data_IF_390495638885
#
_entry.id   IF_390495638885
#
_cell.length_a   1.000
_cell.length_b   1.000
_cell.length_c   1.000
_cell.angle_alpha   90.00
_cell.angle_beta   90.00
_cell.angle_gamma   90.00
#
_symmetry.space_group_name_H-M   'P 1'
#
loop_
_entity.id
_entity.type
_entity.pdbx_description
1 polymer ?
#
# COMPACT_ATOMS: atom_id res chain seq x y z
N UNK A 1 11.03 -22.88 2.44
CA UNK A 1 10.85 -21.39 3.22
C UNK A 1 10.02 -20.36 2.36
N UNK A 2 8.96 -19.80 2.48
CA UNK A 2 8.13 -19.04 1.94
C UNK A 2 8.81 -17.15 2.41
N UNK A 3 9.20 -16.91 0.32
CA UNK A 3 9.42 -15.87 0.67
C UNK A 3 7.99 -14.56 1.30
N UNK A 4 8.03 -14.17 2.14
CA UNK A 4 6.75 -13.32 2.27
C UNK A 4 7.09 -12.53 1.64
N UNK A 5 6.11 -11.82 0.63
CA UNK A 5 6.30 -11.05 -0.37
C UNK A 5 6.28 -9.45 0.43
N UNK A 6 7.08 -8.88 0.30
CA UNK A 6 6.98 -7.54 1.08
C UNK A 6 6.00 -6.61 0.80
N UNK A 7 5.16 -6.20 1.66
CA UNK A 7 3.94 -5.69 1.42
C UNK A 7 4.51 -4.17 1.20
N UNK A 8 4.64 -3.96 -0.16
CA UNK A 8 5.18 -2.38 -0.60
C UNK A 8 4.11 -1.18 -0.32
N UNK A 9 4.07 -0.65 0.54
CA UNK A 9 2.88 0.43 0.87
C UNK A 9 4.05 1.67 -0.05
N UNK A 10 3.14 2.80 -0.68
CA UNK A 10 3.46 3.63 -1.39
C UNK A 10 2.50 4.93 -1.29
N UNK A 11 3.39 6.25 -1.23
CA UNK A 11 2.27 7.15 -1.71
C UNK A 11 1.34 7.36 -2.74
N UNK A 12 -0.07 7.28 -3.15
CA UNK A 12 -0.52 7.74 -4.41
C UNK A 12 -1.71 8.91 -4.37
N UNK A 13 -1.32 9.47 -5.68
CA UNK A 13 -2.01 10.59 -5.82
C UNK A 13 -3.39 10.35 -6.93
N UNK A 14 -4.13 10.46 -6.79
CA UNK A 14 -5.27 9.91 -7.88
C UNK A 14 -6.33 10.80 -7.77
N UNK A 15 -6.83 11.28 -9.08
CA UNK A 15 -8.48 11.79 -9.07
C UNK A 15 -9.05 10.35 -9.13
N UNK A 16 -10.55 10.96 -8.88
CA UNK A 16 -11.07 9.25 -8.57
C UNK A 16 -12.00 9.50 -9.68
N UNK A 17 -12.04 8.51 -10.83
CA UNK A 17 -12.57 9.19 -11.96
C UNK A 17 -13.81 8.32 -12.06
N UNK A 18 -14.36 7.28 -10.99
CA UNK A 18 -15.52 6.13 -11.89
C UNK A 18 -15.89 5.66 -10.24
N UNK A 19 -16.56 4.92 -9.85
CA UNK A 19 -17.09 3.68 -8.89
C UNK A 19 -18.07 2.78 -9.04
N UNK A 20 -17.44 1.76 -8.16
CA UNK A 20 -18.62 0.47 -8.26
C UNK A 20 -18.84 0.11 -6.57
N UNK A 21 -19.39 -0.77 -6.74
CA UNK A 21 -19.83 -1.57 -5.37
C UNK A 21 -18.57 -1.34 -4.45
N UNK A 22 -17.59 -2.02 -5.08
CA UNK A 22 -16.17 -2.53 -4.07
C UNK A 22 -15.32 -1.86 -4.11
N UNK A 23 -14.92 -0.64 -4.99
CA UNK A 23 -14.27 -0.22 -5.22
C UNK A 23 -14.16 1.48 -5.94
N UNK A 24 -13.34 2.39 -5.47
CA UNK A 24 -13.52 3.64 -6.47
C UNK A 24 -12.09 3.27 -7.50
N UNK A 25 -12.55 4.03 -8.92
CA UNK A 25 -11.15 4.14 -9.85
C UNK A 25 -10.81 5.53 -10.27
N UNK A 26 -9.83 5.38 -9.44
CA UNK A 26 -8.47 6.34 -9.56
C UNK A 26 -7.78 6.51 -10.82
N UNK A 27 -7.56 7.81 -10.82
CA UNK A 27 -6.22 7.68 -12.15
C UNK A 27 -5.44 8.31 -11.78
N UNK A 28 -3.97 8.63 -12.04
CA UNK A 28 -2.77 9.19 -11.44
C UNK A 28 -2.87 10.43 -12.40
N UNK A 29 -1.78 11.20 -12.45
CA UNK A 29 -1.30 12.04 -13.08
C UNK A 29 -0.42 11.76 -14.66
N UNK A 30 0.12 10.34 -14.76
CA UNK A 30 0.57 9.67 -15.76
C UNK A 30 -0.69 8.84 -16.43
N UNK A 31 -1.75 9.05 -16.20
CA UNK A 31 -3.24 8.31 -16.95
C UNK A 31 -3.01 6.89 -16.50
N UNK A 32 -2.05 6.61 -15.75
CA UNK A 32 -2.71 5.25 -14.71
C UNK A 32 -3.78 4.71 -13.91
N UNK A 33 -4.24 3.87 -14.39
CA UNK A 33 -5.71 3.04 -13.44
C UNK A 33 -5.28 2.40 -12.42
N UNK A 34 -6.39 2.86 -11.17
CA UNK A 34 -6.05 2.16 -9.86
C UNK A 34 -7.21 1.47 -9.59
N UNK A 35 -7.58 0.55 -8.68
CA UNK A 35 -8.95 0.34 -8.13
C UNK A 35 -8.52 0.47 -6.82
N UNK A 36 -8.88 1.48 -6.15
CA UNK A 36 -9.32 1.97 -4.52
C UNK A 36 -10.18 1.15 -4.09
N UNK A 37 -10.12 0.07 -3.17
CA UNK A 37 -10.57 -0.64 -2.32
C UNK A 37 -11.83 0.12 -1.72
N UNK A 38 -12.91 0.36 -1.29
CA UNK A 38 -13.64 1.81 -0.67
C UNK A 38 -13.14 0.57 1.20
N UNK A 39 -12.96 1.33 2.34
CA UNK A 39 -12.77 0.99 3.34
C UNK A 39 -13.29 2.72 3.96
N UNK A 40 -13.26 2.13 4.97
CA UNK A 40 -14.10 3.49 6.72
C UNK A 40 -13.07 4.80 5.74
N UNK A 41 -11.46 4.61 5.50
CA UNK A 41 -11.01 5.78 5.42
C UNK A 41 -11.14 6.65 4.52
N UNK A 42 -11.69 5.99 3.85
CA UNK A 42 -11.97 6.70 1.39
C UNK A 42 -13.65 6.60 1.68
N UNK A 43 -14.57 6.88 2.40
CA UNK A 43 -15.63 6.93 2.26
C UNK A 43 -15.75 8.31 2.09
N UNK A 44 -15.43 9.15 2.24
CA UNK A 44 -15.60 10.55 1.80
C UNK A 44 -15.02 11.03 -0.07
N UNK A 45 -14.24 10.12 0.13
CA UNK A 45 -14.19 9.66 -1.42
C UNK A 45 -15.56 10.24 -2.54
N UNK A 46 -15.10 10.25 -3.58
CA UNK A 46 -16.47 10.87 -4.98
C UNK A 46 -16.08 11.09 -5.97
N UNK A 47 -16.56 10.89 -6.64
CA UNK A 47 -16.21 11.27 -8.25
C UNK A 47 -15.81 12.86 -8.50
N UNK A 48 -14.76 12.78 -9.37
CA UNK A 48 -14.06 14.23 -9.70
C UNK A 48 -13.27 14.70 -8.09
N UNK A 49 -13.26 14.37 -7.08
CA UNK A 49 -11.93 14.37 -6.25
C UNK A 49 -10.42 13.85 -6.37
N UNK A 50 -9.69 14.77 -6.05
CA UNK A 50 -8.30 14.02 -6.55
C UNK A 50 -7.76 14.17 -4.84
N UNK A 51 -7.49 13.29 -4.39
CA UNK A 51 -6.78 13.34 -2.55
C UNK A 51 -5.52 12.30 -3.67
N UNK A 52 -4.45 12.90 -1.84
CA UNK A 52 -3.25 11.88 -1.95
C UNK A 52 -3.25 10.75 -0.66
N UNK A 53 -3.08 9.92 -0.84
CA UNK A 53 -3.35 8.53 0.52
C UNK A 53 -2.01 7.41 0.58
N UNK A 54 -1.58 6.79 1.28
CA UNK A 54 -0.95 5.90 1.63
C UNK A 54 -1.70 4.80 1.42
N UNK A 55 -1.01 3.57 0.60
CA UNK A 55 -1.62 2.43 -0.21
C UNK A 55 -0.97 1.55 0.09
N UNK A 56 -1.27 -0.09 0.40
CA UNK A 56 -0.91 -1.53 0.27
C UNK A 56 -1.05 -1.52 -1.29
N UNK A 57 -0.09 -2.13 -1.99
CA UNK A 57 -0.25 -2.01 -3.90
C UNK A 57 -0.68 -3.93 -3.78
N UNK A 58 -1.72 -4.23 -4.22
CA UNK A 58 -1.74 -5.90 -4.51
C UNK A 58 -1.77 -5.53 -6.22
N UNK A 59 -1.23 -6.76 -6.74
CA UNK A 59 -1.81 -6.88 -7.98
C UNK A 59 -2.64 -8.45 -8.05
N UNK A 60 -3.59 -7.99 -8.27
CA UNK A 60 -4.79 -9.09 -8.12
C UNK A 60 -5.57 -9.77 -9.65
N UNK A 61 -5.61 -11.25 -10.27
CA UNK A 61 -5.79 -11.87 -11.20
C UNK A 61 -5.27 -12.57 -11.97
N UNK A 62 -5.38 -13.50 -12.11
CA UNK A 62 -4.49 -14.90 -13.10
C UNK A 62 -4.08 -14.44 -14.18
N UNK A 63 -5.17 -13.58 -15.09
CA UNK A 63 -5.62 -13.72 -16.80
C UNK A 63 -4.68 -11.86 -16.74
N UNK A 64 -6.08 -11.28 -16.28
CA UNK A 64 -5.97 -9.48 -16.13
C UNK A 64 -5.64 -9.32 -14.79
N UNK A 65 -4.34 -8.97 -14.54
CA UNK A 65 -3.65 -8.08 -13.57
C UNK A 65 -4.60 -6.93 -13.58
N UNK A 66 -4.69 -6.62 -12.47
CA UNK A 66 -5.16 -5.07 -12.40
C UNK A 66 -4.52 -4.99 -10.51
N UNK A 67 -4.03 -3.56 -10.51
CA UNK A 67 -3.50 -3.29 -9.83
C UNK A 67 -4.76 -2.62 -8.59
N UNK A 68 -4.67 -3.30 -7.46
CA UNK A 68 -5.72 -3.21 -6.62
C UNK A 68 -4.70 -2.31 -5.32
N UNK A 69 -5.54 -0.85 -4.88
CA UNK A 69 -4.69 -0.26 -3.86
C UNK A 69 -5.58 -0.43 -2.72
N UNK A 70 -5.12 -0.56 -1.43
CA UNK A 70 -5.55 -0.81 -0.23
C UNK A 70 -4.96 0.57 0.66
N UNK A 71 -5.80 1.49 1.10
CA UNK A 71 -5.69 2.55 1.71
C UNK A 71 -5.41 2.15 2.94
N UNK A 72 -4.50 2.89 3.54
CA UNK A 72 -3.71 2.58 5.40
C UNK A 72 -3.68 3.77 6.08
N UNK A 73 -4.65 3.96 7.30
CA UNK A 73 -4.22 5.04 8.14
C UNK A 73 -3.03 5.28 8.40
N UNK A 74 -2.88 6.27 9.03
CA UNK A 74 -1.17 6.87 9.39
C UNK A 74 -1.11 5.71 10.60
N UNK A 75 -1.84 5.32 11.67
CA UNK A 75 -1.70 4.12 12.37
C UNK A 75 -1.36 2.91 12.25
N UNK A 76 -1.60 2.66 10.89
CA UNK A 76 -1.55 1.82 10.42
C UNK A 76 0.46 1.38 9.54
N UNK A 77 0.19 2.68 8.85
CA UNK A 77 1.60 3.00 8.40
C UNK A 77 2.60 2.91 9.91
N UNK A 78 2.56 3.33 10.89
CA UNK A 78 3.49 3.41 11.96
C UNK A 78 3.43 2.47 12.76
N UNK A 79 2.61 1.52 12.91
CA UNK A 79 2.81 0.25 13.37
C UNK A 79 4.04 -0.63 12.23
N UNK A 80 3.63 -0.66 10.51
CA UNK A 80 4.46 -0.89 9.62
C UNK A 80 6.24 -0.64 9.92
N UNK A 81 6.25 0.49 9.93
CA UNK A 81 7.39 1.75 9.84
C UNK A 81 8.21 1.17 11.37
N UNK A 82 7.24 1.40 12.10
CA UNK A 82 8.07 0.60 13.61
C UNK A 82 8.86 -0.80 13.46
N UNK A 83 7.77 -1.84 13.03
CA UNK A 83 7.99 -3.22 13.24
C UNK A 83 9.01 -3.42 11.59
N UNK A 84 9.12 -2.75 10.80
CA UNK A 84 10.81 -3.03 10.04
C UNK A 84 11.55 -2.45 10.61
N UNK A 85 11.94 -1.13 11.27
CA UNK A 85 12.93 -0.43 12.33
C UNK A 85 13.58 -1.38 13.12
N UNK A 86 12.22 -2.17 14.01
CA UNK A 86 12.98 -3.13 14.98
C UNK A 86 13.29 -4.24 14.31
N UNK A 87 13.32 -5.40 13.39
CA UNK A 87 13.61 -5.95 12.52
C UNK A 87 15.06 -5.73 12.10
N UNK A 88 15.45 -4.65 11.47
CA UNK A 88 16.21 -4.11 11.12
C UNK A 88 17.88 -3.78 12.07
N UNK A 89 17.24 -3.01 13.31
CA UNK A 89 17.91 -3.25 14.39
C UNK A 89 18.61 -4.93 15.02
N UNK A 90 17.87 -5.29 15.17
CA UNK A 90 18.15 -6.83 15.36
C UNK A 90 18.61 -7.73 14.25
N UNK A 91 18.50 -7.01 12.70
CA UNK A 91 19.18 -8.19 12.09
C UNK A 91 21.09 -7.47 12.23
N UNK A 92 20.84 -6.15 12.46
CA UNK A 92 22.63 -5.62 12.87
C UNK A 92 23.24 -6.28 14.33
N UNK A 93 22.68 -6.14 14.88
CA UNK A 93 22.93 -6.98 16.13
C UNK A 93 23.01 -8.62 16.08
N UNK A 94 22.73 -9.01 15.29
CA UNK A 94 23.08 -10.58 15.38
C UNK A 94 24.41 -11.01 14.04
N UNK A 95 24.23 -9.59 13.14
CA UNK A 95 25.47 -10.24 12.34
C UNK A 95 27.09 -9.14 13.25
N UNK A 96 26.58 -8.19 14.19
CA UNK A 96 27.54 -8.00 14.82
C UNK A 96 28.27 -8.70 16.26
N UNK A 97 27.31 -10.01 16.71
CA UNK A 97 27.47 -11.06 17.25
C UNK A 97 28.45 -12.09 16.52
N UNK A 98 28.05 -12.16 15.18
CA UNK A 98 29.10 -13.30 14.53
C UNK A 98 29.91 -12.63 13.98
N UNK A 99 30.38 -11.37 13.39
CA UNK A 99 31.21 -10.93 13.39
C UNK A 99 32.44 -11.13 14.27
N UNK A 100 32.31 -11.15 15.40
CA UNK A 100 32.84 -11.17 16.64
C UNK A 100 33.22 -12.94 17.10
N UNK A 101 32.87 -14.17 16.88
CA UNK A 101 33.52 -14.96 16.87
C UNK A 101 34.09 -15.49 15.79
#
# INVERSE_FOLDING_TARGET
>A
MSLKEKKEIKLFRCEIIDENKDYYIGKDVFKNKYYIKKCNQNKKYKVGMDDTFYAEVMNEGIIFKRTVLYPITSKEYEKIFVKESYNEIIDKDILNKIKQM
#
